data_IF_096432846327
#
_entry.id   IF_096432846327
#
_cell.length_a   1.000
_cell.length_b   1.000
_cell.length_c   1.000
_cell.angle_alpha   90.00
_cell.angle_beta   90.00
_cell.angle_gamma   90.00
#
_symmetry.space_group_name_H-M   'P 1'
#
loop_
_entity.id
_entity.type
_entity.pdbx_description
1 polymer ?
#
# COMPACT_ATOMS: atom_id res chain seq x y z
N UNK A 1 1.13 -10.54 21.78
CA UNK A 1 1.89 -9.34 21.00
C UNK A 1 0.55 -8.44 19.98
N UNK A 2 -0.10 -9.21 19.43
CA UNK A 2 -0.31 -8.36 18.07
C UNK A 2 -1.77 -7.67 18.71
N UNK A 3 -2.78 -8.41 19.89
CA UNK A 3 -3.87 -8.08 20.32
C UNK A 3 -3.53 -6.61 21.08
N UNK A 4 -2.14 -6.60 21.98
CA UNK A 4 -1.76 -5.58 22.76
C UNK A 4 -1.69 -4.36 21.81
N UNK A 5 -0.42 -4.48 20.47
CA UNK A 5 -0.75 -3.94 19.71
C UNK A 5 -1.80 -3.24 18.93
N UNK A 6 -3.01 -3.64 18.67
CA UNK A 6 -4.54 -3.35 18.52
C UNK A 6 -4.77 -2.87 19.51
N UNK A 7 -4.38 -3.20 21.05
CA UNK A 7 -5.09 -2.09 22.17
C UNK A 7 -4.66 -0.88 22.36
N UNK A 8 -3.29 -0.88 21.91
CA UNK A 8 -2.59 0.48 22.00
C UNK A 8 -2.72 1.64 21.21
N UNK A 9 -3.21 1.22 20.06
CA UNK A 9 -3.31 2.44 18.85
C UNK A 9 -4.73 2.47 18.35
N UNK A 10 -6.24 1.80 19.38
CA UNK A 10 -7.64 1.95 18.88
C UNK A 10 -8.46 2.71 20.39
N UNK A 11 -9.23 2.77 20.08
CA UNK A 11 -10.27 3.17 21.56
C UNK A 11 -10.66 1.85 21.89
N UNK A 12 -10.67 2.38 23.12
CA UNK A 12 -11.34 0.66 23.83
C UNK A 12 -12.63 0.38 23.64
N UNK A 13 -13.41 1.10 23.41
CA UNK A 13 -14.72 1.24 22.83
C UNK A 13 -14.94 0.60 21.34
N UNK A 14 -13.76 0.31 20.73
CA UNK A 14 -13.86 -0.23 19.52
C UNK A 14 -12.57 -1.35 19.75
N UNK A 15 -12.47 -2.18 20.50
CA UNK A 15 -11.21 -3.15 20.84
C UNK A 15 -12.40 -4.19 20.25
N UNK A 16 -12.23 -5.23 18.96
CA UNK A 16 -12.76 -6.28 18.30
C UNK A 16 -12.24 -7.32 20.03
N UNK A 17 -12.69 -8.54 19.85
CA UNK A 17 -12.81 -9.54 20.76
C UNK A 17 -11.44 -10.18 20.15
N UNK A 18 -10.05 -10.42 21.41
CA UNK A 18 -8.63 -11.06 21.01
C UNK A 18 -8.78 -12.12 19.80
N UNK A 19 -10.40 -12.88 20.35
CA UNK A 19 -10.60 -14.10 19.17
C UNK A 19 -10.38 -13.77 17.78
N UNK A 20 -11.08 -12.47 17.75
CA UNK A 20 -11.30 -11.94 16.38
C UNK A 20 -10.36 -11.54 15.35
N UNK A 21 -8.84 -10.79 16.71
CA UNK A 21 -7.85 -10.74 16.06
C UNK A 21 -7.13 -11.88 15.62
N UNK A 22 -7.04 -12.72 15.89
CA UNK A 22 -6.26 -13.78 16.05
C UNK A 22 -6.82 -14.61 14.78
N UNK A 23 -8.01 -14.32 14.47
CA UNK A 23 -8.51 -15.09 12.82
C UNK A 23 -7.98 -13.68 12.15
N UNK A 24 -8.28 -12.48 12.61
CA UNK A 24 -7.32 -12.09 11.07
C UNK A 24 -6.22 -11.74 11.20
N UNK A 25 -5.14 -12.03 12.03
CA UNK A 25 -3.84 -12.47 11.88
C UNK A 25 -3.74 -13.66 10.82
N UNK A 26 -4.18 -14.62 11.37
CA UNK A 26 -4.45 -15.85 10.71
C UNK A 26 -4.58 -15.92 9.14
N UNK A 27 -5.76 -15.43 9.31
CA UNK A 27 -5.84 -14.86 7.73
C UNK A 27 -5.07 -14.23 6.72
N UNK A 28 -4.09 -13.59 7.33
CA UNK A 28 -3.31 -12.36 6.53
C UNK A 28 -2.18 -13.27 6.32
N UNK A 29 -1.76 -13.88 7.53
CA UNK A 29 -0.96 -15.52 7.38
C UNK A 29 -1.29 -15.97 5.89
N UNK A 30 -1.78 -16.46 5.91
CA UNK A 30 -2.72 -17.69 4.70
C UNK A 30 -2.64 -16.60 3.55
N UNK A 31 -2.81 -15.69 3.61
CA UNK A 31 -2.73 -14.91 2.51
C UNK A 31 -1.77 -14.24 1.65
N UNK A 32 -0.69 -14.15 2.69
CA UNK A 32 0.73 -13.47 2.24
C UNK A 32 1.86 -14.58 2.67
N UNK A 33 1.87 -15.27 3.14
CA UNK A 33 3.20 -15.81 3.72
C UNK A 33 3.17 -17.29 2.76
N UNK A 34 4.78 -16.23 2.14
CA UNK A 34 5.09 -17.79 1.63
C UNK A 34 5.53 -19.37 2.50
N UNK A 35 5.17 -20.28 2.36
CA UNK A 35 5.58 -21.31 3.33
C UNK A 35 7.01 -21.89 3.00
N UNK A 36 8.01 -21.53 3.63
CA UNK A 36 9.45 -22.37 3.54
C UNK A 36 9.42 -23.85 3.47
N UNK A 37 8.51 -24.48 3.73
CA UNK A 37 8.26 -25.93 4.01
C UNK A 37 7.76 -26.36 2.69
N UNK A 38 7.46 -25.28 1.20
CA UNK A 38 6.85 -25.70 -0.13
C UNK A 38 7.54 -27.21 -0.31
N UNK A 39 7.17 -28.29 -0.39
CA UNK A 39 7.74 -29.16 -0.87
C UNK A 39 7.26 -29.54 -2.20
N UNK A 40 7.86 -29.17 -3.68
CA UNK A 40 7.22 -29.02 -4.69
C UNK A 40 6.99 -30.20 -5.40
N UNK A 41 7.21 -32.01 -4.58
CA UNK A 41 6.66 -32.88 -5.04
C UNK A 41 5.67 -33.36 -3.88
N UNK A 42 4.78 -32.80 -2.94
CA UNK A 42 4.01 -32.91 -1.98
C UNK A 42 3.02 -32.09 -3.20
N UNK A 43 1.53 -32.76 -3.59
CA UNK A 43 0.65 -32.24 -4.10
C UNK A 43 -0.33 -31.22 -3.16
N UNK A 44 -0.35 -31.35 -1.52
CA UNK A 44 -0.64 -30.43 -0.88
C UNK A 44 -0.07 -29.01 -1.31
N UNK A 45 1.38 -28.93 -1.80
CA UNK A 45 2.09 -27.48 -1.44
C UNK A 45 2.06 -26.81 -2.53
N UNK A 46 1.26 -27.33 -3.67
CA UNK A 46 0.97 -26.78 -5.10
C UNK A 46 -0.52 -26.40 -4.94
N UNK A 47 -1.35 -26.65 -4.19
CA UNK A 47 -2.63 -26.44 -3.73
C UNK A 47 -2.89 -25.35 -2.71
N UNK A 48 -1.58 -25.37 -1.78
CA UNK A 48 -1.28 -24.43 -1.49
C UNK A 48 -0.96 -22.76 -1.49
N UNK A 49 -0.03 -23.10 -2.85
CA UNK A 49 -0.11 -21.71 -3.75
C UNK A 49 -1.34 -21.21 -4.58
N UNK A 50 -2.18 -22.49 -5.05
CA UNK A 50 -3.75 -21.75 -5.35
C UNK A 50 -4.62 -21.43 -4.37
N UNK A 51 -4.22 -21.52 -3.25
CA UNK A 51 -5.18 -20.90 -2.06
C UNK A 51 -5.26 -19.42 -2.05
N UNK A 52 -4.17 -18.88 -2.34
CA UNK A 52 -3.82 -17.53 -2.78
C UNK A 52 -2.94 -16.54 -3.39
N UNK A 53 -3.72 -16.07 -4.39
CA UNK A 53 -2.23 -15.67 -5.23
C UNK A 53 -1.19 -14.42 -4.77
N UNK A 54 -2.03 -13.86 -3.56
CA UNK A 54 -1.25 -12.77 -2.86
C UNK A 54 0.35 -13.22 -2.42
N UNK A 55 0.12 -14.53 -2.22
CA UNK A 55 1.69 -15.59 -2.19
C UNK A 55 2.76 -15.06 -2.98
N UNK A 56 2.84 -14.66 -4.38
CA UNK A 56 4.00 -14.57 -4.81
C UNK A 56 4.02 -13.23 -4.59
N UNK A 57 3.70 -11.69 -4.22
CA UNK A 57 3.74 -10.83 -3.80
C UNK A 57 5.11 -11.16 -2.82
N UNK A 58 5.85 -11.98 -2.44
CA UNK A 58 6.85 -12.87 -1.25
C UNK A 58 6.50 -11.33 -0.06
N UNK A 59 5.26 -10.83 0.46
CA UNK A 59 5.62 -9.74 1.79
C UNK A 59 5.74 -10.02 2.94
N UNK A 60 5.53 -11.41 3.16
CA UNK A 60 5.59 -12.09 4.67
C UNK A 60 6.40 -13.67 4.07
N UNK A 61 7.29 -13.92 5.04
CA UNK A 61 7.78 -15.17 5.37
C UNK A 61 7.93 -15.76 6.88
N UNK A 62 7.52 -16.68 6.87
CA UNK A 62 8.07 -17.88 8.35
C UNK A 62 9.48 -17.85 8.16
N UNK A 63 9.71 -18.19 9.63
CA UNK A 63 11.07 -18.15 10.11
C UNK A 63 10.92 -19.34 11.25
N UNK A 64 11.85 -19.98 11.14
CA UNK A 64 11.68 -21.39 12.25
C UNK A 64 10.63 -22.61 11.97
N UNK A 65 10.23 -23.29 12.70
CA UNK A 65 9.61 -24.82 12.32
C UNK A 65 8.88 -24.82 13.35
N UNK A 66 7.48 -25.42 12.92
CA UNK A 66 6.63 -25.82 14.16
C UNK A 66 5.91 -24.97 14.74
N UNK A 67 5.97 -24.91 16.22
CA UNK A 67 5.32 -24.32 17.28
C UNK A 67 5.88 -22.94 17.81
N UNK A 68 6.99 -23.02 17.09
CA UNK A 68 8.26 -21.70 16.98
C UNK A 68 8.31 -21.57 16.13
N UNK A 69 7.51 -21.23 14.96
CA UNK A 69 7.30 -20.46 13.73
C UNK A 69 7.21 -19.24 14.04
N UNK A 70 7.91 -18.44 13.37
CA UNK A 70 7.47 -16.46 13.92
C UNK A 70 7.21 -16.31 12.36
N UNK A 71 7.11 -15.07 12.13
CA UNK A 71 6.40 -14.49 11.00
C UNK A 71 6.91 -12.82 11.07
N UNK A 72 7.84 -12.68 9.73
CA UNK A 72 8.11 -11.13 9.61
C UNK A 72 7.85 -11.01 8.09
N UNK A 73 7.52 -9.52 8.17
CA UNK A 73 7.70 -9.03 6.68
C UNK A 73 8.95 -8.66 6.14
N UNK A 74 8.68 -9.24 4.40
CA UNK A 74 9.94 -9.28 4.01
C UNK A 74 10.28 -7.90 3.60
N UNK A 75 11.66 -7.06 3.39
CA UNK A 75 12.32 -6.02 2.91
C UNK A 75 13.19 -6.19 1.82
N UNK A 76 12.89 -5.24 0.78
CA UNK A 76 13.83 -5.18 -0.91
C UNK A 76 13.00 -4.84 -1.78
N UNK A 77 13.80 -5.06 -2.83
CA UNK A 77 13.03 -5.39 -4.41
C UNK A 77 12.11 -5.39 -4.52
N UNK A 78 10.96 -5.16 -5.36
CA UNK A 78 10.42 -5.83 -5.86
C UNK A 78 10.28 -6.17 -7.25
N UNK A 79 10.51 -7.17 -8.03
CA UNK A 79 10.50 -7.58 -9.09
C UNK A 79 9.44 -7.69 -10.15
N UNK A 80 8.59 -8.29 -9.14
CA UNK A 80 7.21 -9.01 -9.61
C UNK A 80 6.38 -7.61 -9.24
N UNK A 81 6.36 -6.13 -9.14
CA UNK A 81 5.55 -5.18 -8.80
C UNK A 81 6.49 -4.16 -10.25
N UNK A 82 5.29 -3.90 -11.06
CA UNK A 82 5.81 -3.20 -12.33
C UNK A 82 5.99 -1.38 -11.92
N UNK A 83 6.68 -0.88 -12.52
CA UNK A 83 7.44 0.58 -12.26
C UNK A 83 5.47 1.23 -12.30
N UNK A 84 4.92 0.89 -13.22
CA UNK A 84 3.30 2.00 -13.59
C UNK A 84 2.37 1.88 -12.21
N UNK A 85 2.87 0.95 -11.39
CA UNK A 85 1.55 0.52 -10.52
C UNK A 85 1.92 1.14 -9.32
N UNK A 86 3.40 0.93 -9.00
CA UNK A 86 4.49 1.28 -7.86
C UNK A 86 3.85 3.20 -8.27
N UNK A 87 4.19 3.90 -9.32
CA UNK A 87 3.92 5.06 -9.80
C UNK A 87 2.03 5.35 -9.29
N UNK A 88 1.71 4.82 -9.85
CA UNK A 88 -0.03 4.54 -9.44
C UNK A 88 -0.26 5.31 -8.35
N UNK A 89 0.57 4.56 -7.17
CA UNK A 89 0.07 4.03 -5.55
C UNK A 89 0.93 5.39 -5.39
N UNK A 90 1.76 5.63 -5.91
CA UNK A 90 2.61 7.45 -5.40
C UNK A 90 1.88 8.33 -5.46
N UNK A 91 1.09 8.14 -6.71
CA UNK A 91 0.39 9.33 -6.98
C UNK A 91 -1.18 9.50 -6.69
N UNK A 92 -1.58 8.32 -6.13
CA UNK A 92 -2.82 8.41 -5.39
C UNK A 92 -2.94 9.03 -4.04
N UNK A 93 -1.87 8.30 -3.38
CA UNK A 93 -1.29 9.00 -2.16
C UNK A 93 -1.39 10.45 -2.29
N UNK A 94 -0.65 10.70 -3.36
CA UNK A 94 -0.06 12.30 -3.27
C UNK A 94 -1.69 12.90 -3.79
N UNK A 95 -2.19 12.35 -3.92
CA UNK A 95 -3.88 13.00 -4.01
C UNK A 95 -4.59 13.52 -3.42
N UNK A 96 -4.55 12.50 -2.06
CA UNK A 96 -4.90 12.98 -0.56
C UNK A 96 -4.43 14.39 0.16
N UNK A 97 -3.64 14.78 -0.49
CA UNK A 97 -3.18 16.21 0.03
C UNK A 97 -3.26 17.23 -0.67
N UNK A 98 -2.89 16.87 -2.33
CA UNK A 98 -2.88 18.01 -3.89
C UNK A 98 -3.84 17.71 -4.83
N UNK A 99 -4.55 18.79 -4.93
CA UNK A 99 -5.41 18.45 -6.25
C UNK A 99 -4.89 18.92 -7.74
N UNK A 100 -3.58 19.79 -7.92
CA UNK A 100 -3.22 19.77 -8.68
C UNK A 100 -1.59 19.39 -9.10
N UNK A 101 -0.78 20.63 -9.65
CA UNK A 101 0.37 20.44 -9.79
C UNK A 101 1.44 20.44 -8.38
N UNK A 102 2.42 19.68 -8.14
CA UNK A 102 3.26 19.67 -6.70
C UNK A 102 4.47 18.40 -7.19
N UNK A 103 4.85 18.27 -5.56
CA UNK A 103 5.93 17.50 -5.34
C UNK A 103 5.20 16.25 -3.74
N UNK A 104 5.83 15.48 -4.13
CA UNK A 104 5.80 14.66 -2.59
C UNK A 104 6.89 14.08 -2.39
N UNK A 105 8.02 14.69 -1.40
CA UNK A 105 9.14 13.91 -0.85
C UNK A 105 8.74 11.82 -0.90
N UNK A 106 10.00 11.36 -1.58
CA UNK A 106 10.09 10.66 -1.46
C UNK A 106 10.19 9.26 -0.22
N UNK A 107 10.67 10.53 0.88
CA UNK A 107 10.88 9.83 1.99
C UNK A 107 9.47 9.46 2.90
N UNK A 108 8.40 10.53 2.78
CA UNK A 108 7.19 10.40 2.96
C UNK A 108 6.33 9.11 2.08
N UNK A 109 6.65 9.02 0.50
CA UNK A 109 5.70 7.57 0.28
C UNK A 109 6.69 6.69 0.56
N UNK A 110 8.23 6.41 1.19
CA UNK A 110 8.40 5.41 1.54
C UNK A 110 8.05 4.61 3.06
N UNK A 111 7.82 6.17 4.12
CA UNK A 111 7.63 5.64 5.40
C UNK A 111 6.23 6.23 5.98
N UNK A 112 5.48 7.31 5.29
CA UNK A 112 4.41 7.27 6.33
C UNK A 112 3.06 6.39 6.21
N UNK A 113 2.56 6.52 7.24
CA UNK A 113 1.40 5.15 7.47
C UNK A 113 0.28 5.55 6.03
N UNK A 114 0.31 4.58 5.66
CA UNK A 114 -0.72 4.45 4.29
C UNK A 114 0.40 4.88 2.63
N UNK A 115 0.76 5.20 3.07
CA UNK A 115 1.87 5.54 2.21
C UNK A 115 2.46 4.31 1.29
N UNK A 116 2.68 4.17 -0.09
CA UNK A 116 3.28 3.03 -0.87
C UNK A 116 4.31 1.98 -0.23
N UNK A 117 5.61 3.00 0.08
CA UNK A 117 6.31 1.79 0.52
C UNK A 117 6.18 1.00 1.61
N UNK A 118 5.27 1.31 2.80
CA UNK A 118 5.23 0.45 4.01
C UNK A 118 3.83 -0.11 3.04
N UNK A 119 2.93 0.17 2.34
CA UNK A 119 2.05 -1.30 1.66
C UNK A 119 3.01 -2.07 0.56
N UNK A 120 3.39 -2.04 0.12
CA UNK A 120 4.61 -2.80 -0.50
C UNK A 120 6.02 -3.38 -0.21
N UNK A 121 6.27 -2.84 1.16
CA UNK A 121 7.10 -3.37 2.43
C UNK A 121 8.73 -2.66 1.25
N UNK A 122 8.42 -1.16 0.94
CA UNK A 122 9.88 -1.28 -0.07
C UNK A 122 10.40 0.07 1.00
N UNK A 123 12.00 0.13 1.18
CA UNK A 123 12.90 1.18 1.91
C UNK A 123 12.71 2.10 0.92
N UNK A 124 12.93 3.86 0.62
CA UNK A 124 13.10 4.58 -0.15
C UNK A 124 14.27 4.34 -1.08
N UNK A 125 15.57 3.55 -0.83
CA UNK A 125 15.97 3.91 -1.88
C UNK A 125 16.09 2.85 -3.16
N UNK A 126 15.04 1.38 -2.91
CA UNK A 126 14.33 0.82 -3.45
C UNK A 126 12.90 1.28 -4.23
N UNK A 127 11.84 1.92 -3.29
CA UNK A 127 11.22 2.50 -4.23
C UNK A 127 11.89 3.58 -5.05
N UNK A 128 12.48 3.80 -5.00
CA UNK A 128 13.12 5.56 -5.74
C UNK A 128 14.09 4.79 -7.59
N UNK A 129 14.87 3.90 -6.76
CA UNK A 129 15.43 2.96 -8.05
C UNK A 129 14.35 2.05 -9.15
N UNK A 130 13.28 1.49 -8.32
CA UNK A 130 11.83 1.03 -8.85
C UNK A 130 11.30 2.02 -9.97
N UNK A 131 11.16 3.30 -9.45
CA UNK A 131 10.27 3.99 -10.46
C UNK A 131 11.16 5.23 -11.04
N UNK A 132 12.41 5.33 -10.96
CA UNK A 132 13.55 6.19 -11.68
C UNK A 132 13.23 6.06 -13.53
N UNK A 133 13.52 4.94 -13.76
CA UNK A 133 13.34 5.09 -15.55
C UNK A 133 12.25 5.36 -15.81
N UNK A 134 10.86 5.08 -15.06
CA UNK A 134 9.61 5.14 -15.68
C UNK A 134 9.57 6.57 -15.61
N UNK A 135 9.95 7.50 -14.38
CA UNK A 135 9.85 8.72 -13.87
C UNK A 135 10.28 9.78 -15.01
N UNK A 136 11.90 9.57 -15.24
CA UNK A 136 12.61 9.98 -16.21
C UNK A 136 12.31 10.18 -17.79
N UNK A 137 11.38 8.72 -18.34
CA UNK A 137 10.93 9.08 -20.03
C UNK A 137 9.62 9.40 -19.64
N UNK A 138 8.56 10.31 -18.38
CA UNK A 138 7.28 10.42 -18.31
C UNK A 138 7.43 11.53 -18.32
N UNK A 139 6.93 12.81 -19.26
CA UNK A 139 7.09 14.10 -19.44
C UNK A 139 6.49 15.46 -18.70
N UNK A 140 5.56 14.60 -17.62
CA UNK A 140 4.52 15.05 -16.62
C UNK A 140 5.19 15.15 -14.76
N UNK A 141 6.26 13.62 -15.33
CA UNK A 141 7.07 13.49 -14.08
C UNK A 141 8.22 14.26 -13.89
N UNK A 142 8.69 14.23 -13.10
CA UNK A 142 10.47 14.19 -12.23
C UNK A 142 10.50 13.60 -10.92
N UNK A 143 11.90 13.43 -11.04
CA UNK A 143 12.49 13.24 -9.27
C UNK A 143 13.51 14.75 -9.25
N UNK A 144 13.18 15.32 -8.51
CA UNK A 144 14.71 16.03 -7.92
C UNK A 144 15.01 15.51 -6.58
N UNK A 145 16.69 16.25 -6.49
CA UNK A 145 17.01 16.29 -4.87
C UNK A 145 17.90 17.89 -4.83
N UNK A 146 16.93 18.05 -3.11
CA UNK A 146 17.37 19.39 -2.87
C UNK A 146 17.98 19.29 -1.64
N UNK A 147 19.17 19.86 -1.46
CA UNK A 147 19.80 19.37 0.09
C UNK A 147 19.87 17.91 0.93
N UNK A 148 19.63 17.10 0.02
CA UNK A 148 19.64 15.47 0.53
C UNK A 148 18.64 14.98 0.43
N UNK A 149 17.43 15.74 -0.08
CA UNK A 149 16.11 15.19 0.04
C UNK A 149 15.38 14.68 -1.42
N UNK A 150 15.06 13.89 -1.94
CA UNK A 150 14.43 13.47 -3.06
C UNK A 150 13.16 14.01 -2.94
N UNK A 151 12.37 14.37 -4.14
CA UNK A 151 10.81 14.38 -4.07
C UNK A 151 10.75 14.14 -5.52
N UNK A 152 9.65 13.38 -5.93
CA UNK A 152 8.67 13.33 -6.77
C UNK A 152 7.75 14.17 -7.37
N UNK A 153 8.06 14.74 -8.21
CA UNK A 153 7.36 16.11 -9.06
C UNK A 153 6.26 15.65 -9.76
N UNK A 154 5.51 16.36 -9.74
CA UNK A 154 3.78 15.80 -10.78
C UNK A 154 3.24 16.73 -11.28
N UNK A 155 3.37 17.78 -12.98
CA UNK A 155 3.39 18.33 -13.73
C UNK A 155 1.41 18.54 -13.53
N UNK A 156 0.94 17.96 -13.30
CA UNK A 156 -0.83 18.11 -13.19
C UNK A 156 -1.48 17.35 -11.80
N UNK A 157 -2.49 17.36 -12.10
CA UNK A 157 -3.33 16.94 -11.01
C UNK A 157 -3.19 15.52 -10.16
N UNK A 158 -2.28 14.67 -9.89
CA UNK A 158 -1.66 13.09 -9.65
C UNK A 158 -2.41 12.05 -9.95
N UNK A 159 -4.08 12.84 -9.42
CA UNK A 159 -5.23 11.52 -9.55
C UNK A 159 -4.93 11.28 -10.89
N UNK A 160 -5.44 11.85 -11.60
CA UNK A 160 -5.44 12.37 -13.12
C UNK A 160 -4.61 11.35 -13.71
N UNK A 161 -3.14 11.73 -13.38
CA UNK A 161 -1.71 11.05 -13.54
C UNK A 161 -1.58 9.88 -13.59
N UNK A 162 -2.30 9.42 -12.19
CA UNK A 162 -1.90 8.21 -11.57
C UNK A 162 -3.07 7.27 -12.83
N UNK A 163 -3.83 7.65 -13.30
CA UNK A 163 -5.17 7.08 -13.73
C UNK A 163 -4.71 6.79 -15.31
N UNK A 164 -3.91 7.56 -15.56
CA UNK A 164 -3.30 8.02 -17.41
C UNK A 164 -2.06 6.31 -17.54
N UNK A 165 -1.09 6.75 -16.39
CA UNK A 165 0.04 5.79 -16.24
C UNK A 165 -0.60 4.21 -15.70
N UNK A 166 -1.66 4.29 -15.12
CA UNK A 166 -1.73 2.96 -15.15
C UNK A 166 -2.61 2.50 -16.06
N UNK A 167 -3.64 2.81 -16.72
CA UNK A 167 -4.39 2.49 -18.04
C UNK A 167 -3.18 2.41 -19.10
N UNK A 168 -2.26 3.29 -19.17
CA UNK A 168 -1.23 3.18 -20.23
C UNK A 168 -0.39 1.67 -20.49
N UNK A 169 -0.24 0.96 -19.10
CA UNK A 169 0.25 -0.07 -18.54
C UNK A 169 -0.37 -1.13 -19.52
N UNK A 170 -1.96 -0.85 -18.58
CA UNK A 170 -2.74 -2.10 -19.11
C UNK A 170 -3.32 -1.82 -20.42
N UNK A 171 -2.65 -1.67 -21.60
CA UNK A 171 -3.20 -1.45 -23.03
C UNK A 171 -3.91 -0.75 -23.05
N UNK A 172 -4.49 0.32 -22.35
CA UNK A 172 -5.04 1.65 -22.63
C UNK A 172 -6.60 1.41 -22.52
N UNK A 173 -7.12 0.59 -21.39
CA UNK A 173 -8.22 0.03 -21.43
C UNK A 173 -9.63 0.37 -21.44
N UNK A 174 -9.41 2.42 -21.51
CA UNK A 174 -10.21 2.99 -21.15
C UNK A 174 -11.03 3.74 -22.33
N UNK A 175 -9.65 3.33 -23.56
CA UNK A 175 -10.11 3.75 -24.99
C UNK A 175 -10.53 2.39 -25.80
N UNK A 176 -10.76 1.63 -25.10
CA UNK A 176 -11.54 0.22 -25.55
C UNK A 176 -13.17 0.51 -26.07
N UNK A 177 -13.32 0.12 -27.23
CA UNK A 177 -14.87 0.08 -27.66
C UNK A 177 -15.92 -0.34 -26.35
N UNK A 178 -16.90 0.15 -26.03
CA UNK A 178 -17.81 0.01 -25.12
C UNK A 178 -17.61 0.09 -23.68
N UNK A 179 -15.77 0.36 -23.54
CA UNK A 179 -15.87 0.94 -22.10
C UNK A 179 -16.22 2.25 -21.72
N UNK A 180 -16.61 1.54 -20.15
CA UNK A 180 -17.78 2.62 -19.86
C UNK A 180 -16.97 3.93 -19.14
N UNK A 181 -17.38 5.14 -19.60
CA UNK A 181 -17.06 6.27 -18.25
C UNK A 181 -17.24 6.31 -17.45
N UNK A 182 -16.56 7.30 -16.16
CA UNK A 182 -17.10 6.91 -14.81
C UNK A 182 -18.17 7.10 -14.65
N UNK A 183 -19.03 8.40 -15.13
CA UNK A 183 -20.48 8.66 -15.27
C UNK A 183 -21.01 7.91 -15.33
N UNK A 184 -20.84 7.62 -16.55
CA UNK A 184 -22.13 6.21 -16.95
C UNK A 184 -22.03 4.80 -16.29
N UNK A 185 -20.75 4.80 -15.61
CA UNK A 185 -21.15 3.49 -14.59
C UNK A 185 -21.57 4.05 -13.26
N UNK A 186 -21.42 5.26 -12.91
CA UNK A 186 -22.72 5.63 -11.88
C UNK A 186 -23.95 5.92 -11.78
N UNK A 187 -24.30 6.08 -13.29
CA UNK A 187 -25.54 6.20 -13.60
C UNK A 187 -26.29 4.59 -13.57
N UNK A 188 -25.51 3.72 -13.95
CA UNK A 188 -25.66 2.54 -13.99
C UNK A 188 -26.02 1.58 -12.70
N UNK A 189 -24.68 2.19 -11.60
CA UNK A 189 -24.74 1.68 -10.56
C UNK A 189 -24.75 2.26 -9.47
N UNK A 190 -26.28 3.43 -8.71
CA UNK A 190 -26.12 4.54 -8.20
C UNK A 190 -25.81 4.45 -7.31
N UNK A 191 -25.60 2.96 -6.62
CA UNK A 191 -24.88 2.90 -4.87
C UNK A 191 -23.72 3.10 -4.83
N UNK A 192 -22.85 3.51 -5.21
CA UNK A 192 -21.78 3.51 -5.77
C UNK A 192 -21.44 4.88 -5.53
N UNK A 193 -21.81 6.26 -5.40
CA UNK A 193 -21.26 7.37 -5.10
C UNK A 193 -20.97 7.70 -3.80
N UNK A 194 -19.71 8.33 -3.77
CA UNK A 194 -19.21 7.80 -2.60
C UNK A 194 -19.82 8.82 -1.25
N UNK A 195 -20.41 10.07 -1.57
CA UNK A 195 -21.07 10.53 -0.47
C UNK A 195 -22.25 9.34 0.32
N UNK A 196 -22.09 8.44 -0.14
CA UNK A 196 -24.03 7.72 0.60
C UNK A 196 -22.86 7.05 1.57
N UNK A 197 -22.04 6.79 1.86
CA UNK A 197 -21.41 5.88 2.76
C UNK A 197 -20.19 6.17 3.54
N UNK A 198 -19.87 7.04 3.55
CA UNK A 198 -18.87 8.22 4.58
C UNK A 198 -18.79 8.24 5.86
N UNK A 199 -18.43 7.56 6.47
CA UNK A 199 -17.89 7.51 7.65
C UNK A 199 -17.06 8.43 8.22
N UNK A 200 -17.45 9.65 8.72
CA UNK A 200 -15.84 10.38 8.95
C UNK A 200 -14.88 9.62 9.68
N UNK A 201 -13.84 9.27 8.78
CA UNK A 201 -12.48 9.33 9.09
C UNK A 201 -12.28 9.90 10.83
N UNK A 202 -12.32 8.98 12.43
CA UNK A 202 -11.79 9.56 13.07
C UNK A 202 -10.31 10.02 12.61
N UNK A 203 -9.51 11.07 12.80
CA UNK A 203 -8.29 11.15 12.86
C UNK A 203 -7.73 10.03 14.00
N UNK A 204 -6.81 9.79 13.32
CA UNK A 204 -5.64 8.78 13.87
C UNK A 204 -4.94 9.64 15.13
N UNK A 205 -5.16 9.31 15.85
CA UNK A 205 -3.80 10.28 16.98
C UNK A 205 -2.49 10.37 16.20
N UNK A 206 -1.66 12.14 15.86
CA UNK A 206 -0.45 11.87 15.29
C UNK A 206 0.23 11.19 16.49
N UNK A 207 1.17 10.78 16.07
CA UNK A 207 2.49 10.79 16.96
C UNK A 207 3.17 11.66 17.83
N UNK A 208 2.99 13.35 16.95
CA UNK A 208 3.38 14.17 17.70
C UNK A 208 2.71 13.97 19.26
N UNK A 209 1.53 13.93 19.62
CA UNK A 209 0.37 13.82 20.93
C UNK A 209 1.10 13.27 22.50
N UNK A 210 2.20 12.19 21.82
CA UNK A 210 2.99 11.52 22.99
C UNK A 210 3.91 12.11 23.64
N UNK A 211 4.77 13.66 22.46
CA UNK A 211 5.80 13.74 22.94
C UNK A 211 5.31 15.66 23.99
N UNK A 212 3.80 15.86 24.13
CA UNK A 212 3.59 17.08 24.74
C UNK A 212 2.89 16.19 26.12
N UNK A 213 2.53 14.88 26.60
CA UNK A 213 2.16 14.51 28.07
C UNK A 213 3.14 13.99 28.54
N UNK A 214 4.95 14.20 27.97
CA UNK A 214 5.83 14.00 28.63
C UNK A 214 6.74 15.25 29.33
N UNK A 215 5.90 16.72 28.97
CA UNK A 215 6.32 17.93 29.59
C UNK A 215 5.44 18.49 30.51
N UNK A 216 3.91 17.66 30.76
CA UNK A 216 2.92 18.23 31.82
C UNK A 216 3.25 17.60 32.65
N UNK A 217 4.28 16.88 32.94
CA UNK A 217 4.53 15.96 34.46
C UNK A 217 5.82 15.58 34.96
N UNK A 218 6.87 16.75 34.50
CA UNK A 218 8.25 17.35 34.77
C UNK A 218 8.01 18.55 36.10
#
# INVERSE_FOLDING_TARGET
MITRHVHENYDAEAFPSPESINRDVDCLVKMYALDQEYNPLSPGSFEDLLMSPFRELGLLEGQGRGKGRTWRFTSGSRANLPAPVLVYACLDYASRTSAGSGSMSLARLANEPGAPGRAFRMREPELTKAIQALVSDHPGLDITENLGQRSLHFAKAPKSLAWDILDQHYGRVQERAGFPSEDEWRQRYPGLDEDTHRRPRKKAPQQADALDLIKENA
#
